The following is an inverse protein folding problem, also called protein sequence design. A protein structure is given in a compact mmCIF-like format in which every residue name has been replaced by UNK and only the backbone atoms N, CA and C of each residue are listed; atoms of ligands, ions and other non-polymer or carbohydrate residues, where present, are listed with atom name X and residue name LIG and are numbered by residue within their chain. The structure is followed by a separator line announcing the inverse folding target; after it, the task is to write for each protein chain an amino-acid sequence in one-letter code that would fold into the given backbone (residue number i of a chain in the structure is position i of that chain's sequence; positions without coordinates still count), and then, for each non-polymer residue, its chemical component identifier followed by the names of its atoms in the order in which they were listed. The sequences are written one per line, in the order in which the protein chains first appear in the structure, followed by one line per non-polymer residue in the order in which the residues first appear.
data_IF_079899327674
#
_entry.id   IF_079899327674
#
_cell.length_a   1.000
_cell.length_b   1.000
_cell.length_c   1.000
_cell.angle_alpha   90.00
_cell.angle_beta   90.00
_cell.angle_gamma   90.00
#
_symmetry.space_group_name_H-M   'P 1'
#
loop_
_entity.id
_entity.type
_entity.pdbx_description
1 polymer ?
#
# COMPACT_ATOMS: atom_id res chain seq x y z
N UNK A 1 -15.22 6.60 -1.05
CA UNK A 1 -15.01 6.92 0.04
C UNK A 1 -14.60 8.07 0.45
N UNK A 2 -12.80 8.22 -0.21
CA UNK A 2 -12.41 9.42 0.18
C UNK A 2 -12.72 10.63 -0.72
N UNK A 3 -13.30 10.44 -1.99
CA UNK A 3 -14.24 11.21 -2.58
C UNK A 3 -15.14 12.23 -2.62
N UNK A 4 -16.16 10.91 -1.80
CA UNK A 4 -17.40 11.13 -1.50
C UNK A 4 -17.60 11.81 0.13
N UNK A 5 -16.26 11.52 0.84
CA UNK A 5 -16.01 12.15 2.07
C UNK A 5 -15.29 13.59 1.73
N UNK A 6 -14.98 13.98 0.71
CA UNK A 6 -14.90 15.71 0.58
C UNK A 6 -15.55 16.01 -0.26
N UNK A 7 -16.45 15.90 -1.27
CA UNK A 7 -17.59 16.16 -1.74
C UNK A 7 -18.79 16.33 -0.68
N UNK A 8 -19.15 15.88 0.50
CA UNK A 8 -19.60 16.26 1.46
C UNK A 8 -19.19 17.40 2.59
N UNK A 9 -17.85 17.56 2.45
CA UNK A 9 -17.55 18.91 3.41
C UNK A 9 -17.34 20.12 3.83
N UNK A 10 -17.57 19.75 2.04
CA UNK A 10 -17.22 21.57 1.39
C UNK A 10 -18.53 22.26 1.46
N UNK A 11 -19.22 23.42 2.71
CA UNK A 11 -20.30 24.06 2.15
C UNK A 11 -19.80 25.50 1.36
N UNK A 12 -18.33 25.27 0.96
CA UNK A 12 -17.71 26.24 0.34
C UNK A 12 -16.89 25.36 -0.80
N UNK A 13 -17.63 25.02 -1.56
CA UNK A 13 -17.15 25.15 -3.24
C UNK A 13 -15.53 24.80 -3.20
N UNK A 14 -14.76 24.32 -2.90
CA UNK A 14 -13.55 23.94 -3.31
C UNK A 14 -13.29 22.88 -4.28
N UNK A 15 -12.18 22.68 -5.30
CA UNK A 15 -11.79 22.00 -6.28
C UNK A 15 -10.52 21.11 -5.88
N UNK A 16 -10.96 20.12 -6.04
CA UNK A 16 -9.95 19.03 -5.89
C UNK A 16 -9.60 17.83 -6.79
N UNK A 17 -8.28 17.72 -7.47
CA UNK A 17 -8.25 17.21 -8.28
C UNK A 17 -6.48 16.22 -7.71
N UNK A 18 -6.44 14.93 -8.86
CA UNK A 18 -5.71 13.86 -8.56
C UNK A 18 -5.06 13.77 -9.47
N UNK A 19 -3.84 13.98 -10.02
CA UNK A 19 -2.80 13.56 -10.69
C UNK A 19 -1.88 12.12 -10.41
N UNK A 20 -2.50 10.80 -11.20
CA UNK A 20 -1.76 9.66 -11.08
C UNK A 20 -0.33 9.93 -11.50
N UNK A 21 0.91 9.77 -10.67
CA UNK A 21 2.18 9.60 -11.30
C UNK A 21 2.65 8.72 -12.03
N UNK A 22 3.20 7.77 -13.29
CA UNK A 22 4.03 7.23 -13.63
C UNK A 22 5.44 7.18 -13.49
N UNK A 23 6.28 5.71 -14.20
CA UNK A 23 7.54 6.06 -14.12
C UNK A 23 8.23 6.67 -15.34
N UNK A 24 7.49 6.72 -15.86
CA UNK A 24 7.77 7.97 -17.25
C UNK A 24 7.45 9.60 -17.30
N UNK A 25 6.69 9.82 -16.49
CA UNK A 25 6.54 11.04 -15.67
C UNK A 25 7.40 12.00 -15.55
N UNK A 26 7.46 13.05 -15.68
CA UNK A 26 8.92 13.98 -15.33
C UNK A 26 7.86 15.38 -14.81
N UNK A 27 8.80 16.03 -14.10
CA UNK A 27 8.00 17.43 -13.58
C UNK A 27 6.98 18.26 -14.58
N UNK A 28 7.44 18.39 -15.79
CA UNK A 28 6.59 19.17 -16.74
C UNK A 28 5.17 18.26 -16.92
N UNK A 29 5.67 16.85 -17.28
CA UNK A 29 4.17 16.25 -17.94
C UNK A 29 3.55 15.21 -16.72
N UNK A 30 3.82 16.07 -15.13
CA UNK A 30 2.79 16.16 -14.20
C UNK A 30 1.87 17.38 -14.18
N UNK A 31 2.93 18.63 -14.32
CA UNK A 31 1.97 19.97 -14.54
C UNK A 31 0.77 19.79 -15.80
N UNK A 32 1.60 19.25 -16.77
CA UNK A 32 0.25 19.23 -17.70
C UNK A 32 -0.61 18.28 -18.03
N UNK A 33 -0.52 17.38 -17.01
CA UNK A 33 -1.61 16.39 -16.71
C UNK A 33 -3.18 17.24 -16.22
N UNK A 34 -2.44 18.33 -15.36
CA UNK A 34 -3.69 18.93 -14.49
C UNK A 34 -4.65 19.40 -15.53
N UNK A 35 -4.22 20.03 -16.81
CA UNK A 35 -5.59 20.55 -17.48
C UNK A 35 -6.51 19.51 -18.14
N UNK A 36 -5.88 18.31 -18.52
CA UNK A 36 -7.40 17.56 -18.80
C UNK A 36 -7.98 16.88 -17.76
N UNK A 37 -7.26 16.32 -16.51
CA UNK A 37 -8.18 16.51 -15.41
C UNK A 37 -9.19 17.71 -14.78
N UNK A 38 -9.16 18.60 -14.72
CA UNK A 38 -9.90 19.70 -14.25
C UNK A 38 -10.91 19.94 -15.63
N UNK A 39 -10.63 19.58 -16.93
CA UNK A 39 -11.50 20.15 -18.15
C UNK A 39 -12.54 18.59 -17.98
N UNK A 40 -12.27 17.47 -17.18
CA UNK A 40 -13.02 16.18 -17.13
C UNK A 40 -13.32 16.36 -15.41
N UNK A 41 -13.07 17.75 -14.81
CA UNK A 41 -13.84 17.79 -13.74
C UNK A 41 -15.09 18.90 -13.83
N UNK A 42 -14.75 19.68 -15.00
CA UNK A 42 -16.04 20.51 -15.20
C UNK A 42 -16.73 20.22 -15.97
N UNK A 43 -16.73 18.99 -17.09
CA UNK A 43 -18.04 18.53 -17.93
C UNK A 43 -18.79 17.94 -16.50
N UNK A 44 -18.65 17.56 -15.40
CA UNK A 44 -19.21 17.27 -14.07
C UNK A 44 -19.78 18.20 -13.02
N UNK A 45 -18.98 18.87 -12.94
CA UNK A 45 -19.25 20.49 -12.41
C UNK A 45 -20.77 21.05 -12.58
N UNK A 46 -21.20 21.45 -11.32
CA UNK A 46 -22.62 22.81 -11.83
C UNK A 46 -22.09 23.81 -12.42
N UNK A 47 -22.73 24.13 -13.59
CA UNK A 47 -22.73 25.47 -14.50
C UNK A 47 -21.88 26.52 -13.66
N UNK A 48 -22.46 26.64 -12.72
CA UNK A 48 -21.81 27.88 -12.02
C UNK A 48 -20.49 27.69 -11.52
N UNK A 49 -19.59 26.56 -11.23
CA UNK A 49 -18.66 26.34 -10.95
C UNK A 49 -17.72 26.35 -12.44
N UNK A 50 -18.28 25.66 -13.31
CA UNK A 50 -17.50 25.54 -14.55
C UNK A 50 -17.65 27.08 -15.36
N UNK A 51 -18.28 28.36 -15.28
CA UNK A 51 -18.37 29.63 -15.42
C UNK A 51 -17.21 30.29 -14.72
N UNK A 52 -16.89 29.87 -13.44
CA UNK A 52 -16.05 30.36 -12.53
C UNK A 52 -14.82 30.07 -13.46
N UNK A 53 -14.42 28.62 -13.61
CA UNK A 53 -13.22 27.92 -13.78
C UNK A 53 -12.80 27.83 -15.03
N UNK A 54 -13.86 27.77 -16.14
CA UNK A 54 -13.02 27.85 -17.22
C UNK A 54 -12.03 28.27 -17.94
N UNK A 55 -12.25 30.22 -17.65
CA UNK A 55 -11.38 30.94 -17.78
C UNK A 55 -10.13 30.86 -17.33
N UNK A 56 -9.56 29.95 -15.99
CA UNK A 56 -8.69 30.10 -15.02
C UNK A 56 -7.81 28.40 -15.92
N UNK A 57 -8.57 27.64 -16.47
CA UNK A 57 -8.28 26.60 -17.03
C UNK A 57 -7.21 26.65 -18.00
N UNK A 58 -8.23 27.76 -18.98
CA UNK A 58 -7.62 28.04 -20.03
C UNK A 58 -6.30 28.74 -20.37
N UNK A 59 -6.53 29.84 -19.53
CA UNK A 59 -5.03 30.46 -18.95
C UNK A 59 -4.49 29.43 -18.03
N UNK A 60 -4.49 28.67 -17.13
CA UNK A 60 -3.24 27.69 -17.27
C UNK A 60 -2.82 26.89 -18.41
N UNK A 61 -3.26 26.01 -18.90
CA UNK A 61 -3.13 25.61 -20.41
C UNK A 61 -1.99 26.89 -20.97
N UNK A 62 -2.28 27.42 -21.53
CA UNK A 62 -1.74 29.14 -22.02
C UNK A 62 -0.26 29.21 -21.03
N UNK A 63 -0.22 28.69 -20.11
CA UNK A 63 1.44 29.59 -19.24
C UNK A 63 2.07 27.87 -18.90
N UNK A 64 0.93 26.74 -18.57
CA UNK A 64 2.02 25.68 -18.23
C UNK A 64 1.86 24.90 -20.19
N UNK A 65 1.03 24.50 -20.62
CA UNK A 65 1.14 23.54 -21.74
C UNK A 65 1.98 24.54 -23.22
N UNK A 66 1.54 25.70 -23.04
CA UNK A 66 2.06 26.56 -24.28
C UNK A 66 3.37 27.28 -24.15
N UNK A 67 4.49 26.72 -23.08
CA UNK A 67 5.66 26.95 -22.68
C UNK A 67 6.56 26.23 -23.57
N UNK A 68 7.56 27.10 -23.53
CA UNK A 68 8.99 26.64 -24.44
C UNK A 68 9.78 25.05 -23.68
N UNK A 69 9.93 25.83 -21.70
CA UNK A 69 9.71 25.27 -20.56
C UNK A 69 9.07 25.18 -19.88
N UNK A 70 8.41 24.30 -18.85
CA UNK A 70 7.83 23.97 -17.71
C UNK A 70 8.75 24.03 -16.48
N UNK A 71 8.57 25.18 -15.96
CA UNK A 71 9.59 25.97 -14.42
C UNK A 71 8.34 26.07 -13.62
N UNK A 72 9.02 25.82 -11.72
CA UNK A 72 8.22 25.81 -11.33
C UNK A 72 7.59 27.11 -11.63
N UNK A 73 8.20 28.29 -11.39
CA UNK A 73 7.50 29.47 -11.53
C UNK A 73 6.19 29.41 -12.63
N UNK A 74 6.46 28.95 -13.53
CA UNK A 74 5.65 28.85 -14.81
C UNK A 74 4.06 27.68 -14.09
N UNK A 75 4.52 26.89 -12.98
CA UNK A 75 3.31 26.10 -12.87
C UNK A 75 2.48 26.77 -11.65
N UNK A 76 4.08 27.86 -10.61
CA UNK A 76 3.13 28.35 -9.75
C UNK A 76 2.38 29.55 -9.97
N UNK A 77 2.58 30.55 -11.12
CA UNK A 77 1.48 30.99 -11.50
C UNK A 77 0.21 30.50 -12.11
N UNK A 78 0.79 29.46 -13.11
CA UNK A 78 -1.03 28.92 -13.32
C UNK A 78 -1.81 28.47 -11.94
N UNK A 79 -0.88 27.75 -10.92
CA UNK A 79 -1.30 27.66 -9.70
C UNK A 79 -2.56 28.42 -9.21
N UNK A 80 -1.61 29.68 -9.47
CA UNK A 80 -2.11 30.83 -8.36
C UNK A 80 -3.51 31.59 -9.11
N UNK A 81 -3.61 31.25 -10.56
CA UNK A 81 -4.59 31.64 -11.37
C UNK A 81 -5.87 30.49 -10.84
N UNK A 82 -5.52 29.26 -11.14
CA UNK A 82 -6.85 28.59 -10.84
C UNK A 82 -7.24 29.01 -9.15
N UNK A 83 -6.10 28.60 -8.31
CA UNK A 83 -6.45 29.20 -6.73
C UNK A 83 -7.54 30.63 -6.66
N UNK A 84 -7.03 31.46 -7.64
CA UNK A 84 -8.00 32.96 -7.16
C UNK A 84 -8.80 32.68 -7.17
N UNK A 85 -9.86 31.90 -8.32
CA UNK A 85 -10.87 31.43 -8.89
C UNK A 85 -11.64 30.40 -7.77
N UNK A 86 -11.15 29.46 -7.31
CA UNK A 86 -11.66 28.89 -6.33
C UNK A 86 -10.32 28.25 -5.40
N UNK A 87 -10.73 27.97 -4.17
CA UNK A 87 -10.01 27.07 -3.37
C UNK A 87 -9.12 25.96 -4.23
N UNK A 88 -7.95 25.51 -3.97
CA UNK A 88 -7.54 24.44 -5.07
C UNK A 88 -6.74 23.33 -4.11
N UNK A 89 -6.96 21.82 -4.27
CA UNK A 89 -6.20 21.37 -4.04
C UNK A 89 -5.98 20.30 -5.00
N UNK A 90 -3.99 19.87 -4.80
CA UNK A 90 -4.16 19.13 -6.61
C UNK A 90 -3.31 17.95 -5.19
N UNK A 91 -3.28 16.86 -5.94
CA UNK A 91 -2.89 15.66 -5.14
C UNK A 91 -2.27 15.06 -6.37
N UNK A 92 -0.87 15.17 -5.88
CA UNK A 92 0.02 13.71 -6.52
C UNK A 92 -0.24 12.58 -6.29
N UNK A 93 -0.18 11.41 -6.30
CA UNK A 93 -0.49 10.16 -6.38
C UNK A 93 0.35 9.37 -6.83
N UNK A 94 1.14 7.89 -5.99
CA UNK A 94 1.79 7.17 -6.65
C UNK A 94 3.41 8.64 -7.25
N UNK A 95 3.47 9.68 -6.38
CA UNK A 95 4.63 10.39 -6.40
C UNK A 95 6.37 9.16 -6.62
N UNK A 96 6.17 8.46 -5.42
CA UNK A 96 7.71 7.35 -5.73
C UNK A 96 7.99 6.83 -6.96
N UNK A 97 6.67 6.55 -7.88
CA UNK A 97 7.41 6.75 -9.16
C UNK A 97 8.05 7.65 -10.25
N UNK A 98 7.92 8.68 -9.67
CA UNK A 98 8.95 9.72 -10.40
C UNK A 98 10.53 9.36 -10.26
N UNK A 99 10.78 9.31 -10.83
CA UNK A 99 12.67 8.17 -10.49
C UNK A 99 13.42 9.34 -11.14
N UNK A 100 13.33 10.94 -11.74
CA UNK A 100 14.37 11.31 -11.76
C UNK A 100 14.77 12.36 -10.27
N UNK A 101 15.82 12.74 -9.74
CA UNK A 101 16.49 13.18 -8.81
C UNK A 101 16.10 15.00 -9.19
N UNK A 102 16.48 15.29 -10.29
CA UNK A 102 16.46 16.75 -10.99
C UNK A 102 14.74 16.97 -10.91
N UNK A 103 13.71 16.11 -11.15
CA UNK A 103 12.11 16.38 -10.81
C UNK A 103 11.99 16.66 -9.67
N UNK A 104 12.49 16.36 -8.70
CA UNK A 104 12.40 16.39 -7.13
C UNK A 104 12.77 17.64 -6.88
N UNK A 105 13.61 17.77 -7.02
CA UNK A 105 14.39 19.60 -6.76
C UNK A 105 12.93 20.83 -7.33
N UNK A 106 12.65 20.18 -8.52
CA UNK A 106 11.54 20.94 -9.14
C UNK A 106 10.18 21.29 -8.42
N UNK A 107 10.14 20.08 -7.79
CA UNK A 107 8.56 20.07 -7.00
C UNK A 107 8.94 20.63 -5.50
N UNK A 108 10.33 20.24 -5.27
CA UNK A 108 10.37 21.42 -3.91
C UNK A 108 10.49 22.80 -4.17
N UNK A 109 11.35 23.23 -5.15
CA UNK A 109 11.30 24.95 -5.48
C UNK A 109 10.04 25.49 -5.70
N UNK A 110 8.95 24.66 -6.77
CA UNK A 110 7.34 24.80 -6.82
C UNK A 110 6.92 25.06 -5.06
N UNK A 111 6.95 23.96 -4.36
CA UNK A 111 6.46 23.90 -3.01
C UNK A 111 6.75 25.14 -1.78
N UNK A 112 7.80 25.89 -2.19
CA UNK A 112 8.62 26.67 -1.56
C UNK A 112 7.66 27.91 -2.23
N UNK A 113 7.92 28.13 -3.39
CA UNK A 113 7.21 29.44 -4.16
C UNK A 113 5.77 29.21 -4.03
N UNK A 114 4.77 28.39 -3.91
CA UNK A 114 3.63 28.54 -3.20
C UNK A 114 3.44 28.62 -1.98
N UNK A 115 4.21 28.22 -0.90
CA UNK A 115 4.69 28.65 0.52
C UNK A 115 4.59 30.17 0.83
N UNK A 116 6.18 30.74 -0.05
CA UNK A 116 6.22 32.09 0.29
C UNK A 116 5.37 32.95 0.06
N UNK A 117 4.44 32.74 -1.14
CA UNK A 117 3.57 33.47 -2.28
C UNK A 117 1.84 33.95 -1.40
N UNK A 118 1.64 32.66 -0.50
CA UNK A 118 0.60 32.20 0.11
C UNK A 118 -0.66 32.14 -0.62
N UNK A 119 -0.34 31.00 -1.99
CA UNK A 119 -1.35 30.52 -2.93
C UNK A 119 -1.86 29.81 -2.20
N UNK A 120 -3.66 29.92 -2.48
CA UNK A 120 -4.37 29.31 -2.15
C UNK A 120 -4.64 27.70 -2.89
N UNK A 121 -3.59 27.09 -2.82
CA UNK A 121 -3.75 25.81 -3.20
C UNK A 121 -2.76 25.07 -2.30
N UNK A 122 -3.57 23.77 -2.21
CA UNK A 122 -2.64 23.01 -1.23
C UNK A 122 -2.73 21.68 -2.18
N UNK A 123 -0.91 21.31 -2.01
CA UNK A 123 -0.54 20.27 -2.63
C UNK A 123 -0.07 18.98 -1.82
N UNK A 124 -0.96 17.84 -1.79
CA UNK A 124 -0.71 16.92 -1.53
C UNK A 124 -0.17 15.71 -2.04
N UNK A 125 1.07 15.57 -1.82
CA UNK A 125 2.29 14.20 -2.10
C UNK A 125 1.89 13.23 -1.53
N UNK A 126 1.58 11.77 -2.34
CA UNK A 126 1.43 10.97 -1.84
C UNK A 126 2.39 9.81 -2.43
N UNK A 127 3.29 8.54 -1.44
CA UNK A 127 3.86 7.72 -2.04
C UNK A 127 4.74 7.32 -0.95
N UNK A 128 5.85 6.46 -0.93
CA UNK A 128 6.11 5.50 -0.18
C UNK A 128 7.65 6.47 0.52
N UNK A 129 7.35 6.39 1.67
CA UNK A 129 8.38 7.51 2.46
C UNK A 129 9.60 6.80 1.96
N UNK A 130 10.54 6.12 1.90
CA UNK A 130 11.43 6.07 1.12
C UNK A 130 12.28 7.51 0.13
N UNK A 131 10.81 7.27 -0.83
CA UNK A 131 11.21 8.79 -1.91
C UNK A 131 11.37 9.63 -1.56
N UNK A 132 9.61 10.12 -0.57
CA UNK A 132 9.14 11.50 0.18
C UNK A 132 10.76 11.88 0.82
N UNK A 133 11.39 11.05 1.79
CA UNK A 133 12.79 11.65 2.40
C UNK A 133 13.75 12.32 1.07
N UNK A 134 13.83 11.45 0.11
CA UNK A 134 15.09 12.12 -1.03
C UNK A 134 14.29 13.86 -1.41
N UNK A 135 12.66 13.57 -1.31
CA UNK A 135 11.99 15.21 -1.94
C UNK A 135 12.74 16.43 -0.37
N UNK A 136 12.69 15.88 0.49
CA UNK A 136 13.32 16.85 1.85
C UNK A 136 14.85 16.65 1.86
N UNK A 137 15.23 16.03 1.66
CA UNK A 137 17.05 15.88 1.68
C UNK A 137 17.87 17.23 0.94
N UNK A 138 17.13 17.75 -0.21
CA UNK A 138 17.97 18.91 -0.82
C UNK A 138 17.54 19.94 -0.46
N UNK A 139 16.13 20.21 0.79
CA UNK A 139 16.12 21.67 0.94
C UNK A 139 15.84 22.31 2.51
N UNK A 140 16.49 22.07 3.27
CA UNK A 140 16.16 22.30 4.83
C UNK A 140 15.08 23.31 4.60
N UNK A 141 15.28 24.40 3.82
CA UNK A 141 14.18 25.72 3.92
C UNK A 141 12.62 24.91 3.38
N UNK A 142 12.61 24.12 3.33
CA UNK A 142 10.96 23.34 2.53
C UNK A 142 10.20 22.74 3.70
N UNK A 143 11.06 22.81 4.68
CA UNK A 143 10.48 21.86 6.02
C UNK A 143 9.31 22.56 6.78
N UNK A 144 9.15 23.86 6.91
CA UNK A 144 7.94 24.72 7.31
C UNK A 144 7.07 24.68 7.02
N UNK A 145 7.35 24.40 5.17
CA UNK A 145 6.03 24.34 4.42
C UNK A 145 5.24 23.49 4.07
N UNK A 146 5.83 21.69 4.50
CA UNK A 146 5.69 20.83 4.47
C UNK A 146 5.07 19.96 6.02
N UNK A 147 3.64 19.52 6.07
CA UNK A 147 3.18 18.39 7.33
C UNK A 147 3.39 17.17 6.79
N UNK A 148 4.07 16.09 7.24
CA UNK A 148 4.19 14.67 7.00
C UNK A 148 3.17 14.12 8.01
N UNK A 149 2.43 13.34 6.82
CA UNK A 149 1.53 12.81 7.54
C UNK A 149 2.14 11.01 7.85
N UNK A 150 2.61 10.63 8.64
CA UNK A 150 2.71 9.00 8.75
C UNK A 150 1.71 7.98 8.75
N UNK A 151 1.75 7.31 7.64
CA UNK A 151 0.44 6.29 7.32
C UNK A 151 1.17 5.03 7.99
N UNK A 152 1.35 4.53 9.95
CA UNK A 152 1.21 3.42 10.17
C UNK A 152 0.83 1.78 9.74
N UNK A 153 1.27 0.76 9.30
CA UNK A 153 0.19 -0.22 9.65
C UNK A 153 -1.00 -0.26 10.47
N UNK A 154 -2.01 -0.48 10.26
CA UNK A 154 -3.23 -0.70 10.85
C UNK A 154 -2.87 -1.73 12.47
N UNK A 155 -3.61 -1.36 13.30
CA UNK A 155 -3.42 -1.90 14.65
C UNK A 155 -4.29 -3.08 14.74
N UNK A 156 -4.38 -4.26 15.19
CA UNK A 156 -5.05 -5.49 14.87
C UNK A 156 -6.62 -5.09 15.60
N UNK A 157 -6.31 -4.00 16.62
CA UNK A 157 -8.09 -3.96 17.22
C UNK A 157 -8.69 -2.89 15.68
N UNK A 158 -8.24 -2.25 14.92
CA UNK A 158 -8.50 -1.67 13.57
C UNK A 158 -8.95 -2.66 12.73
N UNK A 159 -8.31 -3.17 12.34
CA UNK A 159 -8.22 -4.67 11.44
C UNK A 159 -9.71 -5.17 11.84
N UNK A 160 -9.53 -5.43 12.95
CA UNK A 160 -10.71 -6.31 13.84
C UNK A 160 -11.85 -5.57 13.35
N UNK A 161 -11.85 -4.05 13.90
CA UNK A 161 -13.10 -3.52 13.26
C UNK A 161 -13.38 -3.21 11.77
N UNK A 162 -12.42 -3.49 11.08
CA UNK A 162 -13.02 -2.82 10.10
C UNK A 162 -13.93 -4.34 9.16
N UNK A 163 -13.05 -5.94 9.92
CA UNK A 163 -13.72 -7.29 9.62
C UNK A 163 -15.11 -7.09 10.18
N UNK A 164 -15.61 -6.55 11.68
CA UNK A 164 -17.06 -6.70 12.38
C UNK A 164 -17.56 -6.18 11.40
N UNK A 165 -17.09 -4.84 11.20
CA UNK A 165 -18.11 -3.34 10.37
C UNK A 165 -18.33 -3.87 9.09
N UNK A 166 -17.27 -4.30 8.22
CA UNK A 166 -17.94 -5.22 6.99
C UNK A 166 -18.72 -6.26 6.90
N UNK A 167 -18.84 -6.96 7.92
CA UNK A 167 -19.98 -8.25 7.98
C UNK A 167 -21.58 -7.70 8.57
N UNK A 168 -21.53 -6.85 9.68
CA UNK A 168 -22.51 -5.73 9.85
C UNK A 168 -23.27 -5.01 8.80
N UNK A 169 -22.23 -4.61 8.25
CA UNK A 169 -22.80 -3.45 6.67
C UNK A 169 -23.44 -4.95 5.62
N UNK A 170 -22.88 -5.78 6.15
CA UNK A 170 -23.89 -6.68 4.96
C UNK A 170 -24.98 -7.30 5.57
N UNK A 171 -25.21 -7.28 6.91
CA UNK A 171 -26.08 -7.80 7.23
C UNK A 171 -27.08 -6.80 7.13
N UNK A 172 -26.65 -5.25 7.08
CA UNK A 172 -27.63 -4.18 6.95
C UNK A 172 -28.36 -4.41 5.76
N UNK A 173 -27.52 -4.55 4.60
CA UNK A 173 -27.89 -3.77 3.17
C UNK A 173 -28.65 -5.08 2.57
N UNK A 174 -28.63 -6.75 3.12
CA UNK A 174 -28.85 -7.84 2.39
C UNK A 174 -29.53 -8.80 3.18
N UNK A 175 -29.84 -8.24 4.75
CA UNK A 175 -30.83 -9.15 5.83
C UNK A 175 -29.81 -10.30 6.07
N UNK A 176 -28.91 -10.72 5.29
CA UNK A 176 -27.67 -12.22 5.48
C UNK A 176 -27.00 -11.74 6.73
N UNK A 177 -27.43 -12.56 7.74
CA UNK A 177 -26.45 -12.60 8.91
C UNK A 177 -25.40 -13.63 8.66
N UNK A 178 -24.10 -13.30 8.72
CA UNK A 178 -23.23 -14.30 8.74
C UNK A 178 -22.20 -13.97 10.06
N UNK A 179 -22.15 -15.25 11.26
CA UNK A 179 -21.32 -15.01 12.07
C UNK A 179 -19.91 -15.99 12.59
N UNK A 180 -18.89 -14.64 13.08
CA UNK A 180 -17.53 -15.22 12.65
C UNK A 180 -17.66 -15.95 14.41
N UNK A 181 -16.18 -16.83 13.81
CA UNK A 181 -15.88 -17.44 15.58
C UNK A 181 -14.78 -16.17 16.17
N UNK A 182 -14.43 -15.84 17.25
CA UNK A 182 -13.29 -15.43 17.52
C UNK A 182 -11.92 -15.80 16.79
N UNK A 183 -11.79 -17.18 16.77
CA UNK A 183 -10.96 -17.43 16.09
C UNK A 183 -10.83 -17.17 14.76
N UNK A 184 -11.96 -17.12 13.78
CA UNK A 184 -12.02 -16.71 12.64
C UNK A 184 -11.28 -15.00 12.60
N UNK A 185 -11.77 -14.47 13.43
CA UNK A 185 -11.61 -12.95 13.47
C UNK A 185 -10.18 -12.72 13.69
N UNK A 186 -9.70 -13.06 14.57
CA UNK A 186 -8.19 -13.26 14.74
C UNK A 186 -7.09 -13.78 13.82
N UNK A 187 -7.49 -15.33 13.43
CA UNK A 187 -6.96 -15.49 12.22
C UNK A 187 -7.09 -14.07 10.98
N UNK A 188 -8.05 -13.84 10.47
CA UNK A 188 -8.39 -12.67 9.17
C UNK A 188 -6.98 -11.78 9.69
N UNK A 189 -7.19 -11.38 11.39
CA UNK A 189 -6.29 -9.97 11.75
C UNK A 189 -4.89 -10.77 12.04
N UNK A 190 -4.36 -11.61 11.99
CA UNK A 190 -2.76 -12.26 11.92
C UNK A 190 -2.87 -12.19 10.42
N UNK A 191 -3.81 -12.83 9.66
CA UNK A 191 -2.77 -12.73 8.36
C UNK A 191 -2.51 -11.62 7.29
N UNK A 192 -3.80 -10.91 7.83
CA UNK A 192 -3.68 -9.40 7.83
C UNK A 192 -2.19 -8.50 7.50
N UNK A 193 -1.72 -8.59 8.91
CA UNK A 193 -0.34 -8.28 9.00
C UNK A 193 -0.48 -6.85 9.07
N UNK A 194 -1.54 -5.90 9.29
CA UNK A 194 -1.69 -4.56 9.69
C UNK A 194 -1.79 -3.99 8.47
N UNK A 195 -2.38 -4.47 7.36
CA UNK A 195 -2.48 -3.87 5.99
C UNK A 195 -4.24 -4.03 5.40
N UNK A 196 -4.89 -2.58 5.36
CA UNK A 196 -6.35 -2.54 5.26
C UNK A 196 -7.23 -3.44 3.86
N UNK A 197 -5.92 -3.13 2.61
CA UNK A 197 -6.49 -4.11 1.86
C UNK A 197 -6.66 -6.08 2.20
N UNK A 198 -5.74 -6.52 2.71
CA UNK A 198 -5.58 -7.61 2.66
C UNK A 198 -6.96 -8.01 3.91
N UNK A 199 -7.04 -7.14 4.62
CA UNK A 199 -8.19 -7.56 5.95
C UNK A 199 -9.61 -7.41 4.89
N UNK A 200 -9.69 -6.52 3.83
CA UNK A 200 -11.08 -6.66 3.16
C UNK A 200 -10.61 -7.86 2.09
N UNK A 201 -9.81 -8.22 1.25
CA UNK A 201 -9.43 -9.17 0.63
C UNK A 201 -10.13 -10.89 1.55
N UNK A 202 -9.45 -11.01 2.67
CA UNK A 202 -9.76 -12.11 3.19
C UNK A 202 -11.40 -11.83 3.51
N UNK A 203 -11.66 -11.16 3.82
CA UNK A 203 -13.04 -10.84 4.93
C UNK A 203 -14.24 -11.32 3.80
N UNK A 204 -13.83 -10.23 2.73
CA UNK A 204 -14.69 -10.58 1.64
C UNK A 204 -14.92 -11.92 1.11
N UNK A 205 -13.81 -12.66 0.62
CA UNK A 205 -13.84 -14.24 0.33
C UNK A 205 -14.30 -14.89 1.00
N UNK A 206 -14.45 -14.67 2.29
CA UNK A 206 -14.79 -15.36 3.49
C UNK A 206 -16.56 -15.61 3.25
N UNK A 207 -16.44 -14.09 3.34
CA UNK A 207 -18.01 -13.72 3.00
C UNK A 207 -18.59 -14.50 1.88
N UNK A 208 -17.89 -14.12 0.59
CA UNK A 208 -18.41 -14.65 -0.31
C UNK A 208 -18.92 -16.38 -0.38
N UNK A 209 -17.48 -17.55 0.16
CA UNK A 209 -17.65 -18.50 0.20
C UNK A 209 -18.72 -19.15 1.56
N UNK A 210 -19.24 -18.68 2.30
CA UNK A 210 -19.91 -18.55 3.25
C UNK A 210 -21.30 -18.54 2.26
N UNK A 211 -21.91 -17.29 1.84
CA UNK A 211 -22.80 -17.21 1.26
C UNK A 211 -23.18 -18.44 -0.63
N UNK A 212 -21.67 -18.98 -0.95
CA UNK A 212 -22.06 -19.85 -1.98
C UNK A 212 -22.30 -21.33 -1.36
N UNK A 213 -21.97 -21.48 -0.07
CA UNK A 213 -21.83 -22.77 0.71
C UNK A 213 -22.97 -22.60 1.45
N UNK A 214 -24.07 -21.75 1.42
CA UNK A 214 -24.86 -21.54 2.75
C UNK A 214 -24.28 -21.72 4.07
N UNK A 215 -23.16 -21.57 4.64
CA UNK A 215 -22.16 -21.65 5.62
C UNK A 215 -22.36 -20.64 6.29
N UNK A 216 -23.28 -19.95 7.09
CA UNK A 216 -23.54 -18.56 7.78
C UNK A 216 -22.58 -18.65 9.20
N UNK A 217 -21.99 -19.99 9.99
CA UNK A 217 -21.28 -20.09 10.41
C UNK A 217 -20.02 -20.29 10.53
N UNK A 218 -18.87 -19.64 10.50
CA UNK A 218 -17.52 -19.08 10.02
C UNK A 218 -16.58 -19.26 11.28
N UNK A 219 -15.92 -19.96 10.99
CA UNK A 219 -14.49 -20.75 11.99
C UNK A 219 -13.02 -20.18 11.42
N UNK A 220 -12.11 -20.55 12.03
CA UNK A 220 -10.73 -20.65 11.54
C UNK A 220 -10.43 -21.18 10.64
N UNK A 221 -10.90 -22.58 10.23
CA UNK A 221 -10.77 -23.54 9.45
C UNK A 221 -11.15 -23.18 7.96
N UNK A 222 -12.17 -21.74 8.17
CA UNK A 222 -13.13 -21.84 6.98
C UNK A 222 -12.39 -20.17 6.59
N UNK A 223 -11.51 -19.56 7.08
CA UNK A 223 -10.26 -18.43 6.98
C UNK A 223 -9.43 -19.19 5.90
N UNK A 224 -8.79 -20.28 6.22
CA UNK A 224 -7.66 -20.78 5.47
C UNK A 224 -8.09 -21.60 3.84
N UNK A 225 -9.62 -22.01 3.53
CA UNK A 225 -10.08 -22.68 2.73
C UNK A 225 -10.33 -20.97 1.97
N UNK A 226 -11.08 -20.09 2.15
CA UNK A 226 -10.97 -18.95 1.53
C UNK A 226 -9.69 -18.22 1.85
N UNK A 227 -8.59 -18.21 1.99
CA UNK A 227 -7.33 -17.91 2.03
C UNK A 227 -7.05 -18.26 0.32
N UNK A 228 -6.81 -19.85 0.57
CA UNK A 228 -6.69 -20.93 -0.36
C UNK A 228 -7.35 -20.57 -2.03
N UNK A 229 -8.52 -19.95 -1.88
CA UNK A 229 -9.60 -19.23 -3.35
C UNK A 229 -9.08 -18.20 -3.58
N UNK A 230 -9.01 -17.05 -2.55
CA UNK A 230 -8.24 -15.32 -2.59
C UNK A 230 -6.81 -15.64 -3.03
N UNK A 231 -6.29 -16.72 -2.87
CA UNK A 231 -4.84 -16.60 -2.88
C UNK A 231 -4.72 -17.11 -5.10
N UNK A 232 -5.83 -18.16 -5.04
CA UNK A 232 -5.31 -18.86 -6.50
C UNK A 232 -6.40 -18.05 -7.73
N UNK A 233 -7.12 -16.99 -6.98
CA UNK A 233 -8.09 -16.46 -7.82
C UNK A 233 -7.14 -14.65 -7.89
N UNK A 234 -6.39 -14.53 -6.94
CA UNK A 234 -6.46 -12.90 -6.73
C UNK A 234 -4.32 -12.74 -7.18
N UNK A 235 -3.39 -13.87 -7.64
CA UNK A 235 -1.92 -13.19 -7.78
C UNK A 235 -1.71 -15.07 -8.74
N UNK A 236 -1.68 -15.02 -10.07
CA UNK A 236 -0.86 -15.32 -10.67
C UNK A 236 0.44 -15.15 -10.21
N UNK A 237 1.13 -13.67 -9.75
CA UNK A 237 2.39 -12.97 -9.83
C UNK A 237 2.78 -13.69 -8.45
N UNK A 238 2.10 -13.92 -7.49
CA UNK A 238 2.84 -14.83 -6.19
C UNK A 238 3.27 -15.93 -6.36
N UNK A 239 2.26 -17.18 -7.09
CA UNK A 239 2.70 -18.35 -7.48
C UNK A 239 4.12 -18.22 -8.43
N UNK A 240 4.08 -17.35 -9.56
CA UNK A 240 5.54 -17.17 -10.20
C UNK A 240 6.45 -16.71 -9.32
N UNK A 241 6.52 -16.06 -8.18
CA UNK A 241 7.41 -15.28 -7.29
C UNK A 241 7.67 -16.62 -6.29
N UNK A 242 6.49 -16.76 -5.76
CA UNK A 242 7.21 -18.33 -5.08
C UNK A 242 7.73 -19.59 -5.77
N UNK A 243 7.17 -19.84 -6.68
CA UNK A 243 8.20 -20.80 -7.88
C UNK A 243 9.67 -20.80 -8.36
N UNK A 244 9.73 -19.58 -8.42
CA UNK A 244 10.69 -18.85 -9.04
C UNK A 244 11.64 -19.24 -7.95
N UNK A 245 11.22 -18.92 -6.67
CA UNK A 245 12.20 -18.38 -5.59
C UNK A 245 12.52 -19.76 -4.67
N UNK A 246 11.89 -21.25 -4.57
CA UNK A 246 12.01 -22.51 -4.60
C UNK A 246 13.13 -22.89 -5.66
N UNK A 247 12.90 -22.47 -7.08
CA UNK A 247 13.21 -23.32 -8.11
C UNK A 247 14.80 -23.68 -7.97
N UNK A 248 15.11 -24.40 -7.80
CA UNK A 248 16.65 -25.17 -7.37
C UNK A 248 17.03 -26.95 -7.86
N UNK A 249 17.99 -27.29 -7.68
CA UNK A 249 18.31 -28.72 -7.88
C UNK A 249 17.77 -29.60 -6.65
N UNK A 250 17.32 -28.71 -5.10
CA UNK A 250 16.89 -29.01 -3.59
C UNK A 250 15.71 -27.87 -2.98
N UNK A 251 14.71 -28.44 -3.66
CA UNK A 251 13.74 -27.09 -3.83
C UNK A 251 13.17 -27.29 -2.23
N UNK A 252 13.45 -28.24 -1.28
CA UNK A 252 12.94 -28.83 -0.14
C UNK A 252 13.32 -27.48 0.69
N UNK A 253 15.02 -27.33 0.61
CA UNK A 253 15.47 -26.21 1.63
C UNK A 253 15.07 -24.92 1.48
N UNK A 254 15.04 -24.63 0.11
CA UNK A 254 14.40 -22.93 -0.31
C UNK A 254 13.18 -22.94 0.67
N UNK A 255 12.45 -23.87 0.16
CA UNK A 255 10.80 -23.47 0.21
C UNK A 255 10.54 -23.80 2.21
N UNK A 256 11.49 -24.67 2.86
CA UNK A 256 11.23 -24.46 4.19
C UNK A 256 12.05 -23.13 4.67
N UNK A 257 13.19 -22.70 4.33
CA UNK A 257 13.66 -21.11 4.56
C UNK A 257 12.46 -19.97 4.69
N UNK A 258 11.94 -20.28 3.03
CA UNK A 258 10.56 -19.02 2.93
C UNK A 258 9.42 -19.40 3.97
N UNK A 259 9.41 -20.76 4.26
CA UNK A 259 8.58 -20.69 5.92
C UNK A 259 8.78 -20.54 7.18
N UNK A 260 9.90 -20.74 7.15
CA UNK A 260 10.67 -19.86 8.31
C UNK A 260 10.73 -18.38 8.57
N UNK A 261 10.62 -17.91 7.01
CA UNK A 261 10.77 -16.76 6.97
C UNK A 261 9.37 -16.22 7.66
N UNK A 262 7.98 -16.66 6.99
CA UNK A 262 6.77 -16.60 7.57
C UNK A 262 6.78 -16.92 8.75
N UNK A 263 7.49 -17.75 9.35
CA UNK A 263 6.95 -17.42 11.26
C UNK A 263 7.72 -17.10 11.74
N UNK A 264 8.53 -16.21 11.55
CA UNK A 264 9.71 -15.41 12.30
C UNK A 264 8.81 -14.48 13.02
N UNK A 265 9.59 -13.93 14.14
CA UNK A 265 9.19 -12.68 14.81
C UNK A 265 9.23 -11.83 14.09
N UNK A 266 8.26 -10.83 14.13
CA UNK A 266 8.30 -9.43 13.12
C UNK A 266 8.78 -8.16 14.24
N UNK A 267 9.50 -7.41 13.75
CA UNK A 267 8.75 -5.98 14.59
C UNK A 267 7.85 -5.29 13.99
N UNK A 268 7.48 -4.02 14.51
CA UNK A 268 6.62 -3.08 14.10
C UNK A 268 6.44 -2.52 12.83
N UNK A 269 7.47 -2.52 12.06
CA UNK A 269 7.64 -2.28 10.54
C UNK A 269 7.21 -3.58 10.16
N UNK A 270 7.19 -4.91 10.17
CA UNK A 270 7.28 -6.43 9.80
C UNK A 270 8.22 -6.68 9.37
N UNK A 271 9.83 -6.20 9.74
CA UNK A 271 11.00 -7.00 9.58
C UNK A 271 11.29 -7.56 10.40
N UNK A 272 12.26 -8.93 9.70
CA UNK A 272 12.49 -10.25 11.09
C UNK A 272 14.18 -9.58 10.84
N UNK A 273 15.28 -10.44 11.92
CA UNK A 273 16.40 -10.63 11.93
C UNK A 273 16.28 -12.10 11.47
N UNK A 274 18.31 -12.06 10.83
CA UNK A 274 18.42 -13.53 10.43
C UNK A 274 18.50 -14.16 11.88
N UNK A 275 18.50 -13.88 12.99
CA UNK A 275 18.67 -14.05 14.05
C UNK A 275 17.47 -15.29 14.57
N UNK A 276 15.79 -14.48 14.31
CA UNK A 276 14.56 -14.99 14.22
C UNK A 276 14.27 -16.31 13.48
N UNK A 277 15.34 -16.64 12.59
CA UNK A 277 15.03 -17.67 11.98
C UNK A 277 15.67 -18.81 12.55
N UNK A 278 16.62 -19.38 13.68
CA UNK A 278 17.06 -19.98 13.58
C UNK A 278 15.60 -21.02 14.49
N UNK A 279 15.21 -20.76 15.53
CA UNK A 279 14.28 -21.83 15.94
C UNK A 279 13.04 -22.13 15.32
N UNK A 280 12.73 -21.42 13.81
CA UNK A 280 11.24 -21.77 13.16
C UNK A 280 11.85 -23.01 12.06
N UNK A 281 13.24 -22.49 11.87
CA UNK A 281 14.10 -23.58 10.74
C UNK A 281 14.51 -24.77 11.21
N UNK A 282 14.58 -24.70 12.59
CA UNK A 282 15.21 -25.72 12.86
C UNK A 282 14.40 -26.73 13.60
N UNK A 283 12.87 -26.21 14.00
CA UNK A 283 11.83 -27.27 13.92
C UNK A 283 11.21 -27.73 12.49
N UNK A 284 11.06 -26.91 11.48
CA UNK A 284 10.90 -27.66 10.49
C UNK A 284 12.04 -28.48 9.75
N UNK A 285 13.14 -28.61 9.36
CA UNK A 285 13.81 -28.72 9.33
C UNK A 285 14.49 -30.22 10.16
N UNK A 286 13.90 -30.54 11.01
CA UNK A 286 14.58 -31.45 12.28
C UNK A 286 15.60 -31.45 12.52
N UNK A 287 16.77 -30.40 12.34
CA UNK A 287 17.91 -29.95 12.48
C UNK A 287 18.21 -28.82 12.72
N UNK A 288 19.32 -28.60 14.18
CA UNK A 288 19.90 -27.35 14.58
C UNK A 288 20.59 -26.67 13.27
N UNK A 289 19.48 -25.26 13.43
CA UNK A 289 20.29 -24.38 12.13
C UNK A 289 20.73 -23.54 13.14
N UNK A 290 21.84 -23.06 11.97
CA UNK A 290 22.52 -21.73 12.78
C UNK A 290 22.28 -20.09 11.42
N UNK A 291 22.42 -19.25 11.67
CA UNK A 291 22.74 -18.38 10.74
C UNK A 291 22.89 -17.83 9.63
N UNK A 292 24.60 -18.75 9.76
CA UNK A 292 25.58 -18.72 8.85
C UNK A 292 24.67 -20.11 7.51
N UNK A 293 23.78 -20.72 8.35
CA UNK A 293 23.38 -22.11 7.38
C UNK A 293 22.58 -21.37 6.36
N UNK A 294 21.83 -20.30 6.35
CA UNK A 294 20.68 -20.03 5.25
C UNK A 294 20.79 -18.50 4.86
N UNK A 295 21.65 -17.73 5.90
CA UNK A 295 22.14 -15.92 5.02
C UNK A 295 22.35 -16.16 3.40
N UNK A 296 22.38 -17.27 2.73
CA UNK A 296 22.17 -17.37 1.49
C UNK A 296 21.61 -17.10 0.88
N UNK A 297 20.43 -17.83 1.67
CA UNK A 297 19.43 -18.56 0.91
C UNK A 297 18.35 -16.79 1.08
N UNK A 298 18.89 -15.93 2.00
CA UNK A 298 18.14 -14.57 2.71
C UNK A 298 18.76 -13.69 1.22
N UNK A 299 19.83 -13.31 1.18
CA UNK A 299 20.66 -12.90 -0.19
C UNK A 299 19.68 -13.28 -1.21
N UNK A 300 19.93 -15.04 -1.76
CA UNK A 300 19.02 -14.94 -2.74
C UNK A 300 17.38 -14.43 -2.63
N UNK A 301 16.59 -14.08 -1.70
CA UNK A 301 15.60 -13.61 -1.85
C UNK A 301 15.49 -11.82 -1.71
N UNK A 302 16.53 -11.73 -1.82
CA UNK A 302 16.06 -10.28 -1.75
C UNK A 302 17.15 -9.50 -3.04
N UNK A 303 17.85 -10.90 -3.86
CA UNK A 303 18.44 -10.04 -4.90
C UNK A 303 17.76 -10.35 -6.10
N UNK A 304 18.32 -10.00 -7.23
CA UNK A 304 16.95 -10.07 -8.38
C UNK A 304 18.21 -11.44 -8.81
N UNK A 305 17.13 -12.38 -9.47
CA UNK A 305 15.63 -11.68 -10.44
C UNK A 305 14.77 -11.85 -9.51
N UNK A 306 14.67 -12.44 -8.16
CA UNK A 306 13.49 -13.17 -7.26
C UNK A 306 12.89 -11.94 -6.84
N UNK A 307 13.63 -10.93 -5.77
CA UNK A 307 12.95 -10.02 -5.16
C UNK A 307 11.63 -10.38 -4.72
N UNK A 308 12.03 -11.11 -3.46
CA UNK A 308 10.37 -11.61 -2.76
C UNK A 308 10.85 -11.28 -1.34
N UNK A 309 12.42 -10.81 -1.04
CA UNK A 309 11.97 -10.22 0.36
C UNK A 309 12.94 -8.52 0.29
N UNK A 310 12.18 -7.28 0.73
CA UNK A 310 12.82 -6.51 0.94
C UNK A 310 14.14 -6.78 1.99
N UNK A 311 15.20 -5.82 1.86
CA UNK A 311 16.03 -5.84 2.84
C UNK A 311 16.49 -4.08 2.92
N UNK A 312 16.20 -4.12 4.77
CA UNK A 312 16.92 -2.85 5.45
C UNK A 312 18.57 -2.90 6.00
N UNK A 313 19.46 -2.32 5.95
CA UNK A 313 20.65 -1.75 6.28
C UNK A 313 21.46 -3.10 5.79
N UNK A 314 22.67 -3.13 6.26
CA UNK A 314 24.19 -3.97 5.81
C UNK A 314 24.73 -4.91 6.85
N UNK A 315 24.91 -5.85 6.38
CA UNK A 315 25.47 -6.67 6.97
C UNK A 315 24.93 -7.72 8.53
N UNK A 316 25.84 -7.28 9.50
CA UNK A 316 24.80 -7.86 10.27
C UNK A 316 23.71 -7.52 11.30
N UNK A 317 23.53 -6.30 10.90
CA UNK A 317 22.29 -5.02 11.00
C UNK A 317 21.04 -5.39 10.03
N UNK A 318 21.62 -6.20 8.56
CA UNK A 318 20.65 -6.36 7.83
C UNK A 318 19.34 -7.29 8.63
N UNK A 319 17.92 -6.54 7.86
CA UNK A 319 16.61 -6.82 8.29
C UNK A 319 15.94 -6.85 7.07
N UNK A 320 15.10 -8.00 7.21
CA UNK A 320 14.02 -8.71 6.05
C UNK A 320 12.41 -8.63 6.21
N UNK A 321 11.84 -8.44 5.20
CA UNK A 321 10.18 -8.69 5.41
C UNK A 321 9.81 -9.08 3.84
N UNK A 322 8.79 -9.62 4.00
CA UNK A 322 8.17 -10.08 2.54
C UNK A 322 7.92 -8.90 1.79
N UNK A 323 8.76 -8.63 0.36
CA UNK A 323 8.02 -7.92 -0.61
C UNK A 323 6.44 -7.43 -0.90
N UNK A 324 6.05 -8.39 -1.08
CA UNK A 324 3.93 -8.85 -1.12
C UNK A 324 4.20 -9.14 0.02
N UNK A 325 2.93 -8.66 0.53
CA UNK A 325 2.55 -9.22 2.23
C UNK A 325 1.77 -10.38 1.71
N UNK A 326 1.23 -10.47 1.09
CA UNK A 326 0.60 -11.98 0.87
C UNK A 326 1.56 -13.23 0.63
N UNK A 327 2.75 -12.68 0.24
CA UNK A 327 3.89 -13.49 -0.13
C UNK A 327 3.92 -14.82 1.27
N UNK A 328 3.64 -13.91 2.83
CA UNK A 328 3.88 -14.63 4.00
C UNK A 328 2.39 -15.44 4.19
N UNK A 329 0.86 -15.25 4.26
CA UNK A 329 0.35 -15.69 4.15
C UNK A 329 0.15 -17.17 3.14
N UNK A 330 0.55 -16.71 2.11
CA UNK A 330 0.84 -18.05 0.65
C UNK A 330 1.83 -18.66 0.93
N UNK A 331 3.09 -18.62 1.49
CA UNK A 331 3.48 -19.74 2.09
C UNK A 331 3.67 -20.30 2.87
N UNK A 332 3.02 -19.72 4.27
CA UNK A 332 2.00 -20.23 4.93
C UNK A 332 1.18 -21.54 4.74
N UNK A 333 0.38 -21.67 3.95
CA UNK A 333 -0.57 -22.11 3.53
C UNK A 333 -0.26 -22.84 2.42
N UNK A 334 0.72 -22.77 1.39
CA UNK A 334 1.85 -24.18 1.06
C UNK A 334 2.36 -25.19 1.91
N UNK A 335 3.07 -24.30 2.89
CA UNK A 335 3.42 -25.33 4.47
C UNK A 335 2.54 -26.01 4.70
N UNK A 336 0.99 -25.38 5.17
CA UNK A 336 0.09 -26.26 5.79
C UNK A 336 -0.55 -27.33 4.33
N UNK A 337 -0.62 -27.12 3.20
CA UNK A 337 -1.01 -27.93 2.77
C UNK A 337 -0.23 -29.12 2.22
N UNK A 338 0.97 -29.05 2.26
CA UNK A 338 2.21 -29.83 1.87
C UNK A 338 2.00 -30.74 3.69
N UNK A 339 1.96 -30.49 4.49
CA UNK A 339 1.57 -31.02 5.36
C UNK A 339 3.17 -30.92 6.66
N UNK A 340 3.86 -29.85 6.37
CA UNK A 340 5.26 -29.30 7.02
C UNK A 340 4.59 -28.66 8.10
N UNK A 341 3.81 -27.74 8.33
CA UNK A 341 3.49 -26.88 9.83
C UNK A 341 2.05 -27.53 9.89
N UNK A 342 1.65 -27.31 11.06
CA UNK A 342 -0.21 -28.23 11.58
C UNK A 342 -0.51 -26.38 11.93
N UNK A 343 -1.84 -26.29 11.94
CA UNK A 343 -2.40 -24.97 12.27
C UNK A 343 -1.72 -25.10 14.18
N UNK A 344 -1.95 -23.76 14.23
CA UNK A 344 -1.46 -23.29 15.56
C UNK A 344 -2.98 -23.24 16.16
N UNK A 345 -3.26 -24.89 17.00
CA UNK A 345 -4.06 -25.13 18.05
C UNK A 345 -4.06 -23.79 18.87
N UNK A 346 -5.34 -23.03 19.25
CA UNK A 346 -5.25 -22.17 20.55
C UNK A 346 -5.54 -23.58 21.78
N UNK A 347 -3.86 -23.17 22.90
CA UNK A 347 -3.53 -24.14 23.73
C UNK A 347 -4.50 -24.50 24.48
N UNK A 348 -4.92 -26.35 24.59
CA UNK A 348 -5.97 -26.81 25.04
C UNK A 348 -5.45 -26.75 26.78
N UNK A 349 -5.06 -25.32 27.37
CA UNK A 349 -4.64 -25.00 28.80
C UNK A 349 -4.63 -24.21 29.31
N UNK A 350 -6.18 -24.11 29.00
CA UNK A 350 -6.89 -23.68 29.43
C UNK A 350 -8.88 -24.61 29.96
N UNK A 351 -8.12 -25.56 30.51
CA UNK A 351 -9.40 -26.38 31.72
C UNK A 351 -9.33 -26.31 33.16
#
# INVERSE_FOLDING_TARGET
MARDAFYQASANSGVAIRLPCGKDDDFASVWKMLTPHLQSYLDLAPADVTERLQAAVDKYEDIVEMADAVTPDCVARGLKVLANSVPLVVILDEFDRIGAWDDTVLFADLIKMLSDDLVKCTVFIVGVADNVAGLLAGHASIDRALRQVHMPRMRPEELHDVVVGGFDRLETLSGVRITLSPGAINAIVKLSQGFPYYTHLLAGSIGELALRSKKYNVTEYDVFAALVRATSEAAHSIRVAYTDAVASVKPAQFGLTLLACALAEVDELGFFAPANLREPLSELSGKVRTTPSYLAHLKRFADAPLYILDTRGEGRKSRYRFHDPLMKPFVMMKGLNDGIIKFPMPDDSES
#
